data_IF_703753028431
#
_entry.id   IF_703753028431
#
_cell.length_a   1.000
_cell.length_b   1.000
_cell.length_c   1.000
_cell.angle_alpha   90.00
_cell.angle_beta   90.00
_cell.angle_gamma   90.00
#
_symmetry.space_group_name_H-M   'P 1'
#
loop_
_entity.id
_entity.type
_entity.pdbx_description
1 polymer ?
#
# COMPACT_ATOMS: atom_id res chain seq x y z
N UNK A 1 6.91 -8.68 18.94
CA UNK A 1 6.48 -8.00 17.76
C UNK A 1 5.90 -8.68 16.75
N UNK A 2 5.26 -7.53 16.15
CA UNK A 2 4.72 -7.69 14.42
C UNK A 2 5.53 -6.89 13.64
N UNK A 3 6.52 -8.03 12.36
CA UNK A 3 7.24 -6.65 11.57
C UNK A 3 6.63 -6.82 10.19
N UNK A 4 7.08 -6.24 9.41
CA UNK A 4 6.97 -5.86 7.94
C UNK A 4 7.32 -7.06 7.53
N UNK A 5 8.08 -7.99 7.23
CA UNK A 5 8.47 -9.55 6.87
C UNK A 5 6.97 -10.26 7.00
N UNK A 6 6.45 -9.88 8.61
CA UNK A 6 4.72 -10.70 8.26
C UNK A 6 3.91 -10.50 7.60
N UNK A 7 3.90 -9.34 7.81
CA UNK A 7 2.98 -8.64 6.70
C UNK A 7 2.94 -8.79 5.58
N UNK A 8 4.48 -8.99 4.35
CA UNK A 8 4.64 -9.66 3.44
C UNK A 8 4.37 -11.13 2.58
N UNK A 9 4.55 -11.51 3.86
CA UNK A 9 4.28 -13.13 4.19
C UNK A 9 2.98 -13.24 4.25
N UNK A 10 1.91 -12.84 4.96
CA UNK A 10 0.39 -13.16 4.86
C UNK A 10 0.04 -12.48 3.79
N UNK A 11 0.71 -11.19 3.09
CA UNK A 11 -0.18 -10.89 1.68
C UNK A 11 -0.10 -11.82 0.71
N UNK A 12 1.20 -13.05 0.71
CA UNK A 12 1.83 -13.98 -0.14
C UNK A 12 0.81 -15.01 0.10
N UNK A 13 0.72 -15.89 1.10
CA UNK A 13 -0.04 -16.49 1.90
C UNK A 13 -1.74 -16.64 1.20
N UNK A 14 -2.20 -15.01 1.24
CA UNK A 14 -3.52 -14.91 0.13
C UNK A 14 -3.98 -14.39 -0.99
N UNK A 15 -2.29 -14.40 -1.62
CA UNK A 15 -2.15 -14.33 -3.08
C UNK A 15 -2.52 -12.44 -3.40
N UNK A 16 -2.60 -11.88 -2.39
CA UNK A 16 -2.98 -10.45 -2.96
C UNK A 16 -1.77 -9.34 -3.82
N UNK A 17 -2.48 -8.54 -3.70
CA UNK A 17 -1.50 -7.43 -4.07
C UNK A 17 -1.67 -6.15 -2.67
N UNK A 18 -0.45 -5.22 -2.98
CA UNK A 18 -0.33 -3.98 -1.81
C UNK A 18 -1.59 -3.20 -1.92
N UNK A 19 -2.67 -2.89 -3.14
CA UNK A 19 -3.26 -2.07 -3.20
C UNK A 19 -4.83 -3.05 -3.06
N UNK A 20 -4.85 -4.34 -2.80
CA UNK A 20 -5.60 -5.23 -2.48
C UNK A 20 -5.54 -5.11 -1.07
N UNK A 21 -4.34 -5.22 -0.34
CA UNK A 21 -4.35 -5.20 1.19
C UNK A 21 -4.88 -4.00 1.88
N UNK A 22 -4.37 -2.84 1.01
CA UNK A 22 -4.94 -1.50 1.48
C UNK A 22 -6.45 -1.40 1.26
N UNK A 23 -7.12 -1.88 0.13
CA UNK A 23 -8.71 -2.03 0.20
C UNK A 23 -9.39 -2.44 1.37
N UNK A 24 -8.66 -3.89 1.72
CA UNK A 24 -9.42 -4.73 2.57
C UNK A 24 -9.00 -3.90 3.80
N UNK A 25 -7.52 -3.32 4.75
CA UNK A 25 -7.47 -2.66 5.68
C UNK A 25 -7.99 -1.37 5.62
N UNK A 26 -8.37 -0.80 4.84
CA UNK A 26 -9.37 0.74 5.20
C UNK A 26 -7.70 2.24 5.02
N UNK A 27 -6.80 1.62 4.36
CA UNK A 27 -5.74 2.42 4.61
C UNK A 27 -5.48 2.38 3.09
N UNK A 28 -4.48 3.79 3.13
CA UNK A 28 -3.76 4.58 1.98
C UNK A 28 -2.89 2.98 1.62
N UNK A 29 -2.58 3.23 0.38
CA UNK A 29 -1.34 2.40 -0.73
C UNK A 29 0.24 2.21 0.19
N UNK A 30 0.51 3.94 0.22
CA UNK A 30 1.93 4.71 0.79
C UNK A 30 2.10 4.22 2.47
N UNK A 31 0.86 4.15 3.28
CA UNK A 31 0.43 3.54 4.41
C UNK A 31 1.07 1.97 4.34
N UNK A 32 0.75 1.18 3.60
CA UNK A 32 1.01 -0.13 3.13
C UNK A 32 2.04 -0.42 3.14
N UNK A 33 2.56 0.58 2.21
CA UNK A 33 4.28 0.11 1.54
C UNK A 33 5.18 0.72 2.81
N UNK A 34 4.66 1.96 3.42
CA UNK A 34 5.69 2.07 4.58
C UNK A 34 5.86 0.75 5.66
N UNK A 35 4.51 -0.17 5.99
CA UNK A 35 4.52 -1.06 6.94
C UNK A 35 5.81 -2.46 6.38
N UNK A 36 5.44 -2.47 5.13
CA UNK A 36 5.64 -3.59 4.74
C UNK A 36 7.51 -3.64 4.59
N UNK A 37 7.71 -2.14 4.56
CA UNK A 37 9.01 -1.67 4.19
C UNK A 37 10.08 -1.62 5.62
N UNK A 38 9.29 -1.91 7.15
CA UNK A 38 9.74 -1.59 8.09
C UNK A 38 9.91 -2.99 8.53
N UNK A 39 11.64 -2.73 9.02
CA UNK A 39 12.25 -4.42 9.30
C UNK A 39 12.17 -4.75 10.75
N UNK A 40 11.74 -3.41 11.76
CA UNK A 40 12.02 -3.74 12.94
C UNK A 40 10.34 -3.61 13.27
N UNK A 41 9.86 -3.18 14.93
CA UNK A 41 8.64 -3.15 15.12
C UNK A 41 8.09 -2.30 14.01
N UNK A 42 6.56 -2.33 13.19
CA UNK A 42 5.97 -1.82 12.71
C UNK A 42 5.93 -0.50 14.05
N UNK A 43 6.03 0.76 14.23
CA UNK A 43 5.91 1.95 15.07
C UNK A 43 5.03 2.82 14.72
N UNK A 44 4.54 2.46 13.54
CA UNK A 44 3.33 3.26 12.38
C UNK A 44 1.86 2.68 13.29
N UNK A 45 1.50 3.80 13.93
CA UNK A 45 0.22 4.42 14.45
C UNK A 45 -0.75 2.97 14.72
N UNK A 46 -0.65 2.35 15.93
CA UNK A 46 -1.76 1.14 16.60
C UNK A 46 -2.98 1.29 15.92
N UNK A 47 -3.52 2.12 15.35
CA UNK A 47 -5.30 1.74 14.74
C UNK A 47 -4.67 1.58 13.07
N UNK A 48 -4.04 1.55 12.28
CA UNK A 48 -3.39 1.68 11.50
C UNK A 48 -2.56 -0.12 11.23
N UNK A 49 -1.88 -0.62 12.29
CA UNK A 49 -1.55 -2.25 12.73
C UNK A 49 -2.86 -3.07 13.11
N UNK A 50 -4.48 -2.51 13.79
CA UNK A 50 -4.97 -3.25 14.18
C UNK A 50 -6.02 -3.17 12.93
N UNK A 51 -5.97 -2.02 11.96
CA UNK A 51 -6.82 -2.37 10.54
C UNK A 51 -5.97 -3.51 10.23
N UNK A 52 -4.97 -3.97 9.70
CA UNK A 52 -4.52 -4.63 8.54
C UNK A 52 -5.06 -5.97 9.87
N UNK A 53 -4.44 -6.37 11.11
CA UNK A 53 -4.67 -7.38 11.62
C UNK A 53 -5.86 -7.86 11.42
N UNK A 54 -6.91 -7.18 11.44
CA UNK A 54 -8.31 -7.14 11.56
C UNK A 54 -8.37 -7.74 9.98
N UNK A 55 -8.26 -7.07 8.80
CA UNK A 55 -8.49 -7.44 7.42
C UNK A 55 -7.65 -8.75 7.43
N UNK A 56 -6.54 -8.90 7.76
CA UNK A 56 -5.71 -10.38 7.77
C UNK A 56 -7.31 -11.34 8.30
N UNK A 57 -7.38 -10.90 9.56
CA UNK A 57 -7.81 -11.90 10.59
C UNK A 57 -9.37 -12.47 9.67
N UNK A 58 -9.91 -11.44 9.10
CA UNK A 58 -11.56 -11.77 8.26
C UNK A 58 -10.56 -12.65 6.98
N UNK A 59 -10.03 -12.44 6.62
CA UNK A 59 -9.14 -13.13 4.95
C UNK A 59 -9.08 -14.66 5.63
N UNK A 60 -8.64 -14.56 6.50
CA UNK A 60 -7.90 -16.07 7.52
C UNK A 60 -6.66 -16.68 7.32
N UNK A 61 -5.75 -14.95 7.59
CA UNK A 61 -5.02 -15.51 8.29
C UNK A 61 -4.86 -14.52 9.41
N UNK A 62 -3.93 -15.28 10.31
CA UNK A 62 -3.16 -14.53 11.86
C UNK A 62 -1.86 -14.08 11.53
N UNK A 63 -1.48 -13.38 12.39
CA UNK A 63 -0.24 -12.91 12.49
C UNK A 63 0.27 -13.65 13.92
N UNK A 64 1.68 -14.39 13.82
CA UNK A 64 1.86 -14.60 15.25
C UNK A 64 3.22 -13.66 15.63
N UNK A 65 2.85 -12.79 17.08
CA UNK A 65 3.98 -12.50 17.71
C UNK A 65 4.64 -12.84 18.08
N UNK A 66 6.09 -12.43 18.39
CA UNK A 66 7.28 -12.79 19.26
C UNK A 66 6.66 -12.87 20.50
N UNK A 67 6.94 -14.28 21.10
CA UNK A 67 6.21 -14.12 22.80
C UNK A 67 4.77 -15.12 22.26
N UNK A 68 4.10 -15.04 21.32
CA UNK A 68 2.56 -15.68 20.89
C UNK A 68 2.68 -17.10 21.73
N UNK A 69 1.85 -18.07 22.30
CA UNK A 69 2.02 -19.12 22.66
C UNK A 69 1.62 -20.13 21.23
N UNK A 70 2.99 -20.30 20.55
CA UNK A 70 3.15 -21.15 19.31
C UNK A 70 3.98 -22.34 19.58
N UNK A 71 3.59 -23.47 18.71
CA UNK A 71 4.32 -25.00 19.10
C UNK A 71 5.50 -24.76 18.20
N UNK A 72 6.01 -23.70 17.65
CA UNK A 72 7.28 -23.02 17.06
C UNK A 72 7.48 -21.92 18.11
N UNK A 73 8.66 -21.52 17.91
CA UNK A 73 9.63 -20.28 18.78
C UNK A 73 9.76 -19.26 17.74
N UNK A 74 9.44 -18.03 18.10
CA UNK A 74 9.71 -17.24 17.02
C UNK A 74 7.93 -16.40 16.19
N UNK A 75 8.24 -15.38 15.63
CA UNK A 75 7.51 -14.54 14.67
C UNK A 75 6.62 -15.90 13.64
N UNK A 76 5.62 -15.68 13.10
CA UNK A 76 4.72 -16.78 12.22
C UNK A 76 4.07 -15.96 12.04
N UNK A 77 3.56 -16.73 10.53
CA UNK A 77 1.98 -16.49 9.51
C UNK A 77 1.00 -17.77 10.17
N UNK A 78 -0.56 -17.83 9.91
CA UNK A 78 -0.66 -19.12 10.06
C UNK A 78 -1.70 -18.57 9.31
N UNK A 79 -1.81 -19.80 8.53
CA UNK A 79 -3.11 -19.41 7.62
C UNK A 79 -4.38 -20.88 8.59
N UNK A 80 -5.19 -20.26 8.81
CA UNK A 80 -6.98 -20.62 9.21
C UNK A 80 -7.44 -21.26 8.03
N UNK A 81 -7.47 -22.22 7.65
CA UNK A 81 -8.43 -23.04 6.76
C UNK A 81 -9.78 -22.65 6.80
N UNK A 82 -10.56 -21.90 6.73
CA UNK A 82 -11.76 -21.43 6.49
C UNK A 82 -11.90 -21.29 4.84
N UNK A 83 -12.51 -22.03 4.46
CA UNK A 83 -13.58 -22.07 2.92
C UNK A 83 -13.05 -20.74 2.45
N UNK A 84 -12.47 -20.78 1.32
CA UNK A 84 -11.78 -19.28 1.14
C UNK A 84 -12.37 -19.41 -0.20
N UNK A 85 -14.08 -18.72 -0.15
CA UNK A 85 -15.04 -17.96 -1.10
C UNK A 85 -13.95 -16.84 -1.36
N UNK A 86 -13.52 -17.66 -2.64
CA UNK A 86 -12.42 -16.82 -3.45
C UNK A 86 -12.54 -15.20 -3.64
N UNK A 87 -11.31 -14.26 -2.53
CA UNK A 87 -10.85 -13.42 -2.72
C UNK A 87 -11.08 -12.50 -4.58
N UNK A 88 -11.86 -11.66 -4.92
CA UNK A 88 -12.33 -11.12 -6.33
C UNK A 88 -10.78 -11.12 -7.16
N UNK A 89 -11.08 -12.02 -8.20
CA UNK A 89 -9.62 -12.20 -8.75
C UNK A 89 -8.93 -10.71 -9.54
N UNK A 90 -8.70 -9.84 -9.63
CA UNK A 90 -8.37 -8.56 -10.06
C UNK A 90 -7.40 -8.39 -11.11
N UNK A 91 -7.12 -9.83 -11.52
CA UNK A 91 -6.73 -9.38 -12.96
C UNK A 91 -7.22 -9.48 -14.30
N UNK A 92 -8.36 -9.47 -13.62
CA UNK A 92 -9.97 -8.96 -15.10
C UNK A 92 -9.70 -7.64 -15.29
N UNK A 93 -9.43 -7.06 -14.10
CA UNK A 93 -9.78 -5.25 -14.75
C UNK A 93 -8.53 -4.66 -15.68
N UNK A 94 -8.16 -5.26 -16.86
CA UNK A 94 -7.44 -4.91 -17.65
C UNK A 94 -8.82 -4.47 -19.11
N UNK A 95 -9.63 -3.74 -18.71
CA UNK A 95 -10.70 -2.96 -19.85
C UNK A 95 -10.97 -1.72 -19.33
N UNK A 96 -10.88 -0.80 -19.69
CA UNK A 96 -12.01 0.65 -20.22
C UNK A 96 -10.89 1.47 -20.66
N UNK A 97 -11.07 1.58 -22.27
CA UNK A 97 -10.39 2.59 -23.14
C UNK A 97 -10.55 3.84 -22.17
N UNK A 98 -9.25 4.55 -22.08
CA UNK A 98 -9.27 5.83 -21.54
C UNK A 98 -8.62 6.25 -22.92
N UNK A 99 -9.50 7.00 -23.90
CA UNK A 99 -9.74 7.99 -25.06
C UNK A 99 -8.62 8.77 -24.90
N UNK A 100 -7.78 9.24 -25.92
CA UNK A 100 -7.18 10.61 -26.41
C UNK A 100 -8.04 11.18 -26.13
N UNK A 101 -7.27 12.14 -24.92
CA UNK A 101 -7.34 13.27 -24.80
C UNK A 101 -6.52 14.14 -25.24
N UNK A 102 -6.52 14.77 -26.86
CA UNK A 102 -5.87 15.99 -27.21
C UNK A 102 -5.59 17.03 -26.29
N UNK A 103 -4.73 17.77 -26.24
CA UNK A 103 -4.29 19.10 -25.77
C UNK A 103 -3.59 19.72 -26.80
N UNK A 104 -4.30 20.76 -27.20
CA UNK A 104 -3.92 21.83 -27.94
C UNK A 104 -3.02 22.85 -26.93
N UNK A 105 -2.10 22.82 -26.96
CA UNK A 105 -0.84 24.14 -26.43
C UNK A 105 -1.37 24.99 -27.44
N UNK A 106 -1.52 26.32 -27.52
CA UNK A 106 -1.59 27.41 -28.41
C UNK A 106 -0.61 28.40 -27.64
N UNK A 107 0.73 28.72 -28.97
CA UNK A 107 0.98 29.23 -28.63
C UNK A 107 0.44 30.87 -28.21
N UNK A 108 1.55 31.40 -26.71
CA UNK A 108 1.47 32.91 -26.70
C UNK A 108 2.73 33.19 -26.47
N UNK A 109 3.52 34.44 -27.65
CA UNK A 109 4.59 34.99 -27.42
C UNK A 109 4.40 36.29 -26.69
N UNK A 110 4.97 36.48 -25.74
CA UNK A 110 5.21 38.00 -25.14
C UNK A 110 6.83 37.93 -24.22
N UNK A 111 7.88 38.60 -24.77
CA UNK A 111 8.06 39.53 -25.03
C UNK A 111 8.93 40.14 -24.25
N UNK A 112 10.03 39.88 -23.53
CA UNK A 112 10.95 40.19 -22.42
C UNK A 112 11.50 41.67 -22.86
N UNK A 113 10.47 42.57 -22.58
CA UNK A 113 11.00 44.34 -22.70
C UNK A 113 11.95 44.39 -22.25
N UNK A 114 13.16 45.36 -22.79
CA UNK A 114 14.37 45.81 -23.08
C UNK A 114 14.64 46.57 -21.71
N UNK A 115 15.44 45.80 -20.44
CA UNK A 115 16.21 46.92 -19.20
C UNK A 115 17.20 47.65 -20.01
N UNK A 116 16.59 49.14 -20.19
CA UNK A 116 17.70 50.17 -20.67
C UNK A 116 18.70 50.72 -19.50
N UNK A 117 20.32 50.84 -19.74
CA UNK A 117 20.44 51.53 -18.22
C UNK A 117 20.90 52.93 -18.42
N UNK A 118 20.34 53.77 -18.26
CA UNK A 118 21.32 55.31 -18.11
C UNK A 118 20.73 56.08 -16.68
N UNK A 119 21.70 56.79 -16.15
CA UNK A 119 21.30 58.12 -15.38
C UNK A 119 20.58 58.30 -14.65
N UNK A 120 21.21 58.07 -13.02
CA UNK A 120 20.82 59.14 -11.93
C UNK A 120 22.19 59.76 -11.86
N UNK A 121 21.99 61.03 -11.68
CA UNK A 121 22.94 62.50 -11.64
C UNK A 121 23.64 62.15 -10.11
#
# INVERSE_FOLDING_TARGET
>A
MISGSQVRAARALLGIDQKQLASLAGLSLPTVQRMERSEGSVRVIVDSLEKVLQAFAIAGVELIADGSPSAGRGIGVRLILRNQKALPDTRSSTNTSLASVDAPESAESAGCGACSPERLA
#
